data_IF_049165933729
#
_entry.id   IF_049165933729
#
_cell.length_a   1.000
_cell.length_b   1.000
_cell.length_c   1.000
_cell.angle_alpha   90.00
_cell.angle_beta   90.00
_cell.angle_gamma   90.00
#
_symmetry.space_group_name_H-M   'P 1'
#
loop_
_entity.id
_entity.type
_entity.pdbx_description
1 polymer ?
#
# COMPACT_ATOMS: atom_id res chain seq x y z
N UNK A 1 -34.09 -14.69 -34.81
CA UNK A 1 -32.26 -13.92 -34.69
C UNK A 1 -31.88 -15.07 -34.70
N UNK A 2 -30.36 -15.38 -35.17
CA UNK A 2 -29.23 -15.90 -34.51
C UNK A 2 -28.31 -16.81 -33.54
N UNK A 3 -28.71 -17.18 -32.55
CA UNK A 3 -27.62 -17.11 -31.10
C UNK A 3 -26.68 -18.35 -31.03
N UNK A 4 -25.56 -17.46 -31.35
CA UNK A 4 -24.00 -18.57 -31.98
C UNK A 4 -23.60 -18.46 -30.05
N UNK A 5 -23.35 -19.78 -29.98
CA UNK A 5 -22.46 -19.87 -28.63
C UNK A 5 -20.97 -21.22 -29.24
N UNK A 6 -20.17 -21.31 -28.30
CA UNK A 6 -19.24 -22.43 -28.36
C UNK A 6 -19.83 -23.70 -27.94
N UNK A 7 -19.71 -24.95 -28.12
CA UNK A 7 -19.60 -25.75 -27.28
C UNK A 7 -19.01 -26.31 -26.14
N UNK A 8 -19.43 -27.08 -24.68
CA UNK A 8 -19.33 -26.80 -23.44
C UNK A 8 -17.89 -27.30 -23.94
N UNK A 9 -17.47 -28.33 -24.31
CA UNK A 9 -16.23 -29.09 -24.91
C UNK A 9 -14.95 -27.85 -25.25
N UNK A 10 -15.53 -27.09 -26.10
CA UNK A 10 -14.77 -25.93 -27.06
C UNK A 10 -14.55 -25.30 -25.75
N UNK A 11 -15.56 -24.07 -24.97
CA UNK A 11 -15.58 -23.28 -23.90
C UNK A 11 -14.42 -23.77 -23.41
N UNK A 12 -14.55 -25.32 -22.43
CA UNK A 12 -13.62 -25.39 -21.94
C UNK A 12 -12.07 -25.91 -22.33
N UNK A 13 -11.70 -25.65 -23.40
CA UNK A 13 -10.66 -25.34 -23.75
C UNK A 13 -10.27 -23.49 -24.13
N UNK A 14 -10.93 -22.98 -23.97
CA UNK A 14 -10.63 -21.21 -24.08
C UNK A 14 -9.64 -21.67 -22.50
N UNK A 15 -9.22 -19.78 -22.39
CA UNK A 15 -8.69 -19.12 -21.57
C UNK A 15 -9.61 -17.86 -21.14
N UNK A 16 -9.37 -18.19 -19.83
CA UNK A 16 -9.95 -16.65 -18.70
C UNK A 16 -8.66 -15.57 -18.72
N UNK A 17 -8.48 -14.78 -19.51
CA UNK A 17 -7.27 -13.88 -19.14
C UNK A 17 -7.30 -13.03 -18.03
N UNK A 18 -6.44 -12.82 -17.41
CA UNK A 18 -5.99 -12.41 -16.20
C UNK A 18 -5.34 -11.12 -16.33
N UNK A 19 -5.85 -9.52 -15.64
CA UNK A 19 -4.77 -8.63 -16.26
C UNK A 19 -3.71 -8.64 -15.02
N UNK A 20 -2.51 -8.86 -15.68
CA UNK A 20 -0.89 -8.38 -15.07
C UNK A 20 -1.06 -7.41 -13.79
N UNK A 21 -2.12 -6.44 -14.21
CA UNK A 21 -2.08 -5.47 -12.53
C UNK A 21 -2.63 -6.25 -11.69
N UNK A 22 -3.89 -6.90 -11.92
CA UNK A 22 -4.79 -7.88 -10.82
C UNK A 22 -3.34 -8.79 -9.81
N UNK A 23 -2.61 -9.13 -10.97
CA UNK A 23 -1.31 -10.68 -10.38
C UNK A 23 -0.77 -9.35 -9.60
N UNK A 24 -0.38 -8.70 -9.60
CA UNK A 24 1.14 -7.19 -9.01
C UNK A 24 0.24 -7.11 -8.08
N UNK A 25 -0.67 -6.23 -8.13
CA UNK A 25 -1.29 -5.16 -7.29
C UNK A 25 -2.43 -6.07 -6.29
N UNK A 26 -3.21 -6.73 -6.32
CA UNK A 26 -3.86 -7.43 -5.33
C UNK A 26 -4.19 -9.02 -5.33
N UNK A 27 -3.75 -9.71 -6.11
CA UNK A 27 -3.46 -10.83 -5.98
C UNK A 27 -2.62 -11.41 -4.88
N UNK A 28 -1.24 -10.57 -4.30
CA UNK A 28 -1.20 -10.92 -2.97
C UNK A 28 -0.90 -10.82 -1.91
N UNK A 29 -2.24 -10.07 -1.45
CA UNK A 29 -2.91 -9.33 -0.50
C UNK A 29 -3.97 -10.25 -0.19
N UNK A 30 -4.70 -11.04 -1.48
CA UNK A 30 -5.69 -11.65 -1.18
C UNK A 30 -5.84 -13.15 -0.91
N UNK A 31 -6.78 -13.69 -0.02
CA UNK A 31 -6.89 -15.01 0.32
C UNK A 31 -7.18 -16.25 -0.82
N UNK A 32 -6.59 -17.29 -1.00
CA UNK A 32 -6.48 -18.15 -2.01
C UNK A 32 -8.26 -18.54 -2.24
N UNK A 33 -8.61 -18.00 -0.96
CA UNK A 33 -10.43 -18.45 -1.26
C UNK A 33 -10.84 -16.70 -1.93
N UNK A 34 -10.69 -16.04 -1.78
CA UNK A 34 -10.72 -14.21 -2.45
C UNK A 34 -10.25 -15.09 -4.27
N UNK A 35 -9.49 -14.64 -4.33
CA UNK A 35 -8.42 -15.47 -5.63
C UNK A 35 -9.47 -16.44 -6.35
N UNK A 36 -9.91 -17.34 -5.75
CA UNK A 36 -10.42 -18.36 -6.27
C UNK A 36 -12.14 -18.20 -6.63
N UNK A 37 -12.64 -16.92 -6.14
CA UNK A 37 -14.02 -16.39 -6.37
C UNK A 37 -13.75 -15.41 -7.14
N UNK A 38 -12.65 -14.23 -7.08
CA UNK A 38 -12.55 -13.41 -8.30
C UNK A 38 -13.00 -14.22 -10.18
N UNK A 39 -11.59 -15.20 -9.65
CA UNK A 39 -11.56 -15.81 -11.03
C UNK A 39 -12.43 -16.88 -11.91
N UNK A 40 -13.18 -17.45 -10.68
CA UNK A 40 -14.27 -18.40 -11.20
C UNK A 40 -15.76 -17.20 -11.72
N UNK A 41 -15.90 -16.28 -10.73
CA UNK A 41 -16.74 -14.95 -10.98
C UNK A 41 -15.93 -14.39 -12.24
N UNK A 42 -14.70 -13.88 -12.89
CA UNK A 42 -14.48 -13.61 -14.32
C UNK A 42 -14.48 -14.64 -15.77
N UNK A 43 -14.42 -15.46 -15.24
CA UNK A 43 -14.36 -16.97 -16.50
C UNK A 43 -15.84 -17.03 -16.52
N UNK A 44 -16.87 -16.69 -15.68
CA UNK A 44 -18.15 -16.88 -15.99
C UNK A 44 -18.68 -15.13 -16.59
N UNK A 45 -18.35 -13.89 -16.40
CA UNK A 45 -18.53 -13.31 -17.46
C UNK A 45 -18.32 -13.48 -19.33
N UNK A 46 -17.02 -14.02 -19.28
CA UNK A 46 -16.99 -14.38 -20.68
C UNK A 46 -16.92 -15.58 -21.17
N UNK A 47 -17.64 -16.95 -20.51
CA UNK A 47 -17.94 -17.95 -20.56
C UNK A 47 -19.32 -17.97 -19.72
N UNK A 48 -20.67 -17.51 -19.80
CA UNK A 48 -21.56 -18.10 -19.33
C UNK A 48 -22.75 -19.14 -18.83
N UNK A 49 -22.01 -19.76 -20.49
CA UNK A 49 -22.17 -21.15 -20.39
C UNK A 49 -21.65 -21.89 -19.25
N UNK A 50 -20.08 -21.68 -18.65
CA UNK A 50 -19.52 -22.71 -17.85
C UNK A 50 -19.97 -22.16 -17.04
N UNK A 51 -20.83 -21.47 -15.82
CA UNK A 51 -21.78 -20.89 -14.79
C UNK A 51 -23.09 -21.57 -14.86
N UNK A 52 -23.31 -23.32 -15.12
CA UNK A 52 -24.01 -23.76 -14.69
C UNK A 52 -24.37 -24.24 -13.25
N UNK A 53 -23.33 -24.32 -12.64
CA UNK A 53 -23.84 -24.27 -10.97
C UNK A 53 -23.41 -22.74 -10.11
N UNK A 54 -24.04 -22.70 -9.22
CA UNK A 54 -23.57 -21.85 -8.30
C UNK A 54 -22.28 -21.39 -7.86
N UNK A 55 -21.42 -20.31 -8.07
CA UNK A 55 -20.33 -20.35 -7.34
C UNK A 55 -19.33 -20.85 -5.84
N UNK A 56 -20.33 -21.27 -4.96
CA UNK A 56 -20.74 -21.68 -4.01
C UNK A 56 -20.28 -23.49 -3.98
N UNK A 57 -20.91 -23.73 -4.80
CA UNK A 57 -21.55 -25.13 -5.11
C UNK A 57 -19.76 -25.35 -6.07
N UNK A 58 -19.33 -24.82 -6.40
CA UNK A 58 -18.45 -25.03 -7.47
C UNK A 58 -17.31 -25.32 -7.08
N UNK A 59 -16.86 -23.99 -5.96
CA UNK A 59 -15.95 -23.83 -5.49
C UNK A 59 -15.75 -24.93 -3.65
N UNK A 60 -17.07 -25.43 -3.66
CA UNK A 60 -16.80 -26.13 -1.81
C UNK A 60 -17.00 -24.79 -1.03
N UNK A 61 -17.45 -23.96 -1.10
CA UNK A 61 -17.93 -22.92 -0.45
C UNK A 61 -19.10 -22.77 -0.02
N UNK A 62 -19.22 -21.96 1.63
CA UNK A 62 -20.29 -20.89 1.68
C UNK A 62 -20.88 -20.44 0.97
N UNK A 63 -22.34 -20.22 0.89
CA UNK A 63 -23.20 -18.45 -0.02
C UNK A 63 -22.34 -17.79 0.21
N UNK A 64 -22.31 -17.56 1.69
CA UNK A 64 -21.56 -16.44 3.01
C UNK A 64 -20.08 -16.23 2.48
N UNK A 65 -19.48 -16.95 2.79
CA UNK A 65 -18.01 -16.67 1.78
C UNK A 65 -17.95 -16.46 0.48
N UNK A 66 -18.44 -17.03 -0.51
CA UNK A 66 -18.68 -16.23 -2.14
C UNK A 66 -19.19 -15.05 -1.95
N UNK A 67 -19.90 -14.42 -0.73
CA UNK A 67 -20.88 -12.88 -0.41
C UNK A 67 -19.70 -11.88 0.02
N UNK A 68 -18.76 -12.55 1.08
CA UNK A 68 -18.23 -11.90 1.74
C UNK A 68 -16.59 -11.66 0.95
N UNK A 69 -16.68 -12.60 -0.05
CA UNK A 69 -15.65 -12.70 -1.15
C UNK A 69 -15.39 -11.19 -1.76
N UNK A 70 -16.81 -11.14 -2.39
CA UNK A 70 -17.55 -10.02 -3.20
C UNK A 70 -17.10 -9.17 -2.66
N UNK A 71 -18.00 -8.69 -1.27
CA UNK A 71 -18.09 -7.39 -0.66
C UNK A 71 -16.51 -7.42 -0.28
N UNK A 72 -15.34 -7.62 -0.48
CA UNK A 72 -14.03 -7.86 -0.24
C UNK A 72 -13.44 -7.09 -1.39
N UNK A 73 -13.78 -7.53 -2.55
CA UNK A 73 -13.48 -6.71 -3.94
C UNK A 73 -14.02 -5.59 -4.31
N UNK A 74 -15.37 -6.23 -3.66
CA UNK A 74 -15.93 -4.75 -4.02
C UNK A 74 -15.52 -3.32 -3.18
N UNK A 75 -14.79 -3.74 -2.09
CA UNK A 75 -14.38 -2.47 -1.36
C UNK A 75 -12.72 -2.37 -1.59
N UNK A 76 -12.19 -2.97 -2.67
CA UNK A 76 -11.25 -2.46 -3.92
C UNK A 76 -11.23 -1.88 -5.07
N UNK A 77 -12.97 -2.05 -5.30
CA UNK A 77 -13.38 -1.51 -6.46
C UNK A 77 -13.48 -2.48 -7.53
N UNK A 78 -13.06 -3.47 -7.33
CA UNK A 78 -12.87 -4.73 -8.52
C UNK A 78 -14.10 -4.58 -9.69
N UNK A 79 -15.14 -5.10 -8.28
CA UNK A 79 -16.28 -5.03 -8.73
C UNK A 79 -17.70 -4.57 -8.40
N UNK A 80 -18.95 -4.39 -8.14
CA UNK A 80 -19.93 -4.17 -7.64
C UNK A 80 -21.09 -5.20 -7.28
N UNK A 81 -21.40 -4.90 -6.55
CA UNK A 81 -22.51 -6.02 -6.17
C UNK A 81 -24.01 -5.16 -6.56
N UNK A 82 -24.70 -5.50 -7.78
CA UNK A 82 -26.02 -4.93 -8.31
C UNK A 82 -27.29 -5.24 -7.42
N UNK A 83 -26.92 -6.35 -7.20
CA UNK A 83 -28.44 -7.10 -6.27
C UNK A 83 -27.54 -8.00 -5.12
N UNK A 84 -28.27 -8.22 -4.14
CA UNK A 84 -27.31 -9.38 -3.08
C UNK A 84 -29.00 -10.41 -3.00
N UNK A 85 -29.79 -10.56 -3.56
CA UNK A 85 -30.98 -11.57 -3.71
C UNK A 85 -31.75 -11.19 -5.30
N UNK A 86 -31.45 -11.78 -6.60
CA UNK A 86 -30.16 -12.93 -6.16
C UNK A 86 -28.64 -12.50 -6.09
N UNK A 87 -28.03 -12.71 -5.78
CA UNK A 87 -26.75 -12.09 -5.70
C UNK A 87 -25.66 -11.68 -7.50
N UNK A 88 -26.08 -10.40 -7.68
CA UNK A 88 -25.69 -9.93 -9.22
C UNK A 88 -24.22 -9.29 -8.75
N UNK A 89 -23.62 -9.87 -9.55
CA UNK A 89 -21.65 -8.98 -9.39
C UNK A 89 -21.19 -8.58 -10.58
N UNK A 90 -21.24 -6.93 -10.81
CA UNK A 90 -20.58 -6.38 -12.14
C UNK A 90 -19.15 -6.50 -11.85
N UNK A 91 -18.09 -6.93 -12.52
CA UNK A 91 -16.66 -6.38 -12.68
C UNK A 91 -16.49 -5.15 -13.07
N UNK A 92 -15.37 -4.46 -13.08
CA UNK A 92 -14.80 -2.91 -13.00
C UNK A 92 -14.15 -3.34 -13.90
N UNK A 93 -13.21 -2.43 -14.88
CA UNK A 93 -12.14 -2.31 -15.34
C UNK A 93 -11.03 -1.73 -13.97
N UNK A 94 -9.78 -2.64 -14.21
CA UNK A 94 -8.59 -2.79 -13.02
C UNK A 94 -7.86 -1.19 -13.63
N UNK A 95 -7.74 -0.34 -12.66
CA UNK A 95 -7.69 1.54 -12.34
C UNK A 95 -8.34 2.22 -12.94
N UNK A 96 -9.56 2.20 -13.10
CA UNK A 96 -10.76 3.09 -13.27
C UNK A 96 -11.61 3.32 -11.39
N UNK A 97 -11.91 1.73 -11.02
CA UNK A 97 -11.82 1.68 -9.57
C UNK A 97 -11.32 2.26 -8.97
N UNK A 98 -9.68 2.24 -9.11
CA UNK A 98 -8.87 2.35 -8.13
C UNK A 98 -8.99 4.32 -8.30
N UNK A 99 -9.18 4.80 -9.03
CA UNK A 99 -9.21 6.35 -9.28
C UNK A 99 -10.42 6.92 -8.53
N UNK A 100 -11.76 5.71 -8.66
CA UNK A 100 -13.29 6.59 -8.44
C UNK A 100 -13.44 5.66 -6.38
N UNK A 101 -12.63 4.79 -5.90
CA UNK A 101 -12.56 4.95 -4.58
C UNK A 101 -11.69 5.41 -3.46
N UNK A 102 -11.33 6.92 -4.41
CA UNK A 102 -10.21 7.74 -3.81
C UNK A 102 -11.54 8.56 -3.62
N UNK A 103 -11.80 8.81 -1.77
CA UNK A 103 -12.60 9.62 -1.58
C UNK A 103 -12.39 11.38 -2.63
N UNK A 104 -13.30 11.92 -2.97
CA UNK A 104 -12.60 12.78 -3.99
C UNK A 104 -11.94 14.02 -3.35
N UNK A 105 -12.17 14.13 -1.77
CA UNK A 105 -11.59 15.17 -1.00
C UNK A 105 -10.17 15.25 -1.11
N UNK A 106 -9.30 13.99 -1.14
CA UNK A 106 -7.98 13.72 -1.66
C UNK A 106 -7.34 13.93 -2.95
N UNK A 107 -8.06 13.97 -4.16
CA UNK A 107 -7.67 13.81 -5.34
C UNK A 107 -6.17 15.13 -5.42
N UNK A 108 -6.29 16.30 -4.95
CA UNK A 108 -5.30 16.75 -4.92
C UNK A 108 -3.94 16.61 -4.27
N UNK A 109 -4.10 15.70 -3.31
CA UNK A 109 -3.09 15.18 -2.72
C UNK A 109 -2.45 14.00 -3.36
N UNK A 110 -3.47 12.92 -3.78
CA UNK A 110 -2.94 11.77 -4.86
C UNK A 110 -1.89 12.13 -6.22
N UNK A 111 -2.41 13.51 -6.71
CA UNK A 111 -1.55 13.98 -7.77
C UNK A 111 0.15 14.42 -7.24
N UNK A 112 -0.30 15.13 -5.75
CA UNK A 112 1.21 15.93 -5.49
C UNK A 112 2.44 14.31 -4.75
N UNK A 113 1.53 13.40 -4.47
CA UNK A 113 2.04 11.99 -4.52
C UNK A 113 2.66 11.02 -6.24
N UNK A 114 1.73 11.27 -6.91
CA UNK A 114 2.04 10.67 -8.06
C UNK A 114 3.49 11.91 -8.83
N UNK A 115 3.03 12.90 -8.55
CA UNK A 115 4.68 13.55 -9.20
C UNK A 115 5.88 13.34 -8.38
N UNK A 116 5.89 13.38 -7.23
CA UNK A 116 6.35 13.24 -5.65
C UNK A 116 7.95 11.58 -6.29
N UNK A 117 6.57 10.92 -6.69
CA UNK A 117 7.03 9.31 -6.93
C UNK A 117 7.42 8.95 -8.02
N UNK A 118 7.09 9.67 -9.26
CA UNK A 118 8.02 9.69 -10.43
C UNK A 118 8.80 9.15 -10.74
N UNK A 119 9.10 7.75 -11.63
CA UNK A 119 8.19 7.49 -12.26
C UNK A 119 7.65 6.42 -11.95
N UNK A 120 7.59 5.75 -10.85
CA UNK A 120 6.88 5.20 -9.87
C UNK A 120 5.18 5.41 -9.54
N UNK A 121 4.73 4.73 -10.03
CA UNK A 121 3.06 5.09 -9.25
C UNK A 121 2.50 4.24 -7.91
N UNK A 122 2.09 4.90 -7.44
CA UNK A 122 1.12 4.51 -5.81
C UNK A 122 0.02 3.34 -6.38
N UNK A 123 0.36 2.28 -6.33
CA UNK A 123 -1.18 1.20 -6.32
C UNK A 123 -2.64 1.56 -5.55
N UNK A 124 -3.44 0.80 -5.72
CA UNK A 124 -4.34 1.17 -4.33
C UNK A 124 -4.17 0.83 -3.21
N UNK A 125 -3.48 -0.49 -2.87
CA UNK A 125 -2.96 -0.57 -1.60
C UNK A 125 -2.01 0.30 -1.10
N UNK A 126 -0.76 1.01 -2.02
CA UNK A 126 -0.62 1.89 -0.91
C UNK A 126 -1.25 3.20 -1.04
N UNK A 127 -2.36 3.43 -1.64
CA UNK A 127 -2.98 4.70 -1.65
C UNK A 127 -4.06 4.83 -0.27
N UNK A 128 -4.23 3.26 0.19
CA UNK A 128 -5.07 3.04 1.29
C UNK A 128 -4.10 3.28 2.75
N UNK A 129 -2.92 3.13 2.61
CA UNK A 129 -1.91 3.23 3.65
C UNK A 129 -2.13 4.68 3.50
N UNK A 130 -2.05 5.39 2.97
CA UNK A 130 -1.50 7.24 2.63
C UNK A 130 -2.63 7.79 3.28
N UNK A 131 -3.94 6.46 3.68
CA UNK A 131 -5.50 7.46 4.04
C UNK A 131 -5.61 6.69 5.62
N UNK A 132 -4.89 5.83 5.63
CA UNK A 132 -4.57 5.47 6.96
C UNK A 132 -3.69 6.37 8.21
N UNK A 133 -2.64 7.04 7.50
CA UNK A 133 -1.75 7.70 7.89
C UNK A 133 -2.72 9.18 8.31
N UNK A 134 -3.55 9.59 7.10
CA UNK A 134 -4.22 10.48 7.86
C UNK A 134 -5.33 10.61 8.46
N UNK A 135 -6.25 9.27 8.14
CA UNK A 135 -7.09 8.78 9.21
C UNK A 135 -6.92 8.58 10.61
N UNK A 136 -6.69 7.62 10.26
CA UNK A 136 -5.88 6.96 11.60
C UNK A 136 -4.93 7.53 12.23
N UNK A 137 -3.54 8.12 11.99
CA UNK A 137 -2.50 8.17 12.48
C UNK A 137 -2.54 9.86 12.53
N UNK A 138 -3.65 10.90 12.08
CA UNK A 138 -3.79 12.04 11.88
C UNK A 138 -2.77 12.61 11.63
N UNK A 139 -2.09 12.36 10.46
CA UNK A 139 -1.24 13.12 9.94
C UNK A 139 -1.76 13.82 9.04
N UNK A 140 -1.65 15.44 8.30
CA UNK A 140 -1.68 16.29 7.90
C UNK A 140 -1.36 15.96 6.17
N UNK A 141 -1.71 16.35 4.88
CA UNK A 141 -1.48 15.87 4.04
C UNK A 141 0.00 16.40 3.55
N UNK A 142 0.37 17.53 3.97
CA UNK A 142 2.33 18.08 4.11
C UNK A 142 3.14 17.51 4.77
N UNK A 143 2.39 16.78 5.90
CA UNK A 143 3.24 15.77 6.85
C UNK A 143 3.55 15.00 6.28
N UNK A 144 2.64 13.86 5.23
CA UNK A 144 2.22 12.50 4.77
C UNK A 144 3.43 12.87 3.44
N UNK A 145 3.62 14.05 2.81
CA UNK A 145 4.58 14.53 1.37
C UNK A 145 5.77 14.38 2.03
N UNK A 146 6.35 15.16 3.37
CA UNK A 146 7.22 15.25 3.69
C UNK A 146 7.95 13.63 3.98
N UNK A 147 6.96 12.61 4.61
CA UNK A 147 7.70 11.96 5.25
C UNK A 147 7.84 10.87 3.86
N UNK A 148 6.98 10.64 2.73
CA UNK A 148 7.25 10.02 1.49
C UNK A 148 8.33 10.30 1.13
N UNK A 149 8.46 11.71 1.12
CA UNK A 149 10.18 12.21 0.70
C UNK A 149 11.22 11.39 1.04
N UNK A 150 11.30 11.94 2.60
CA UNK A 150 12.30 11.57 3.65
C UNK A 150 12.57 10.21 3.48
N UNK A 151 11.39 9.15 3.00
CA UNK A 151 11.91 7.78 3.31
C UNK A 151 12.25 7.76 1.81
N UNK A 152 11.45 7.85 0.46
CA UNK A 152 12.65 7.70 -0.76
C UNK A 152 13.90 8.39 -0.72
N UNK A 153 14.06 9.65 -0.24
CA UNK A 153 15.88 9.70 -0.15
C UNK A 153 16.40 8.83 0.73
N UNK A 154 15.89 8.37 2.13
CA UNK A 154 16.62 7.44 2.61
C UNK A 154 17.03 5.61 2.07
N UNK A 155 15.81 5.34 1.56
CA UNK A 155 15.92 4.16 1.21
C UNK A 155 15.88 3.50 -0.02
N UNK A 156 15.62 5.03 -0.92
CA UNK A 156 15.63 4.74 -2.50
C UNK A 156 14.09 4.58 -3.03
N UNK A 157 14.20 5.25 -4.26
CA UNK A 157 12.75 5.13 -4.88
C UNK A 157 11.59 3.59 -4.82
N UNK A 158 12.59 2.61 -4.49
CA UNK A 158 11.30 1.63 -4.39
C UNK A 158 11.24 0.98 -2.94
N UNK A 159 11.12 1.81 -1.94
CA UNK A 159 11.10 2.24 -0.27
C UNK A 159 9.44 1.46 -0.48
N UNK A 160 9.39 -0.04 0.59
CA UNK A 160 8.17 -0.28 0.56
C UNK A 160 7.43 0.76 1.32
N UNK A 161 6.29 0.58 1.20
CA UNK A 161 4.79 1.55 1.82
C UNK A 161 5.02 0.63 3.11
N UNK A 162 4.96 -0.40 3.25
CA UNK A 162 5.19 -1.16 5.01
C UNK A 162 6.42 -0.79 5.74
N UNK A 163 7.59 -0.09 5.32
CA UNK A 163 8.34 0.84 5.95
C UNK A 163 7.65 2.26 5.94
N UNK A 164 7.23 2.69 4.90
CA UNK A 164 6.89 3.98 5.32
C UNK A 164 5.77 4.40 6.15
N UNK A 165 4.87 3.10 6.54
CA UNK A 165 3.75 3.39 7.11
C UNK A 165 4.39 2.95 8.85
N UNK A 166 5.34 2.37 9.26
CA UNK A 166 6.18 2.03 10.52
C UNK A 166 6.75 3.57 10.90
N UNK A 167 7.30 4.79 9.78
CA UNK A 167 8.01 5.95 10.08
C UNK A 167 6.57 6.74 10.48
N UNK A 168 5.64 6.33 9.45
CA UNK A 168 3.98 7.29 9.96
C UNK A 168 3.54 7.09 12.07
N UNK A 169 4.00 5.69 11.70
CA UNK A 169 3.50 5.11 13.17
C UNK A 169 4.44 5.91 14.05
N UNK A 170 5.51 5.62 13.57
CA UNK A 170 6.69 6.74 14.79
C UNK A 170 6.77 8.23 15.04
N UNK A 171 6.31 8.31 13.61
CA UNK A 171 5.97 10.39 13.53
C UNK A 171 4.86 10.51 14.30
N UNK A 172 3.33 9.68 14.69
CA UNK A 172 2.67 9.77 15.31
C UNK A 172 2.40 9.42 16.80
N UNK A 173 3.03 8.52 17.05
CA UNK A 173 3.74 7.97 17.93
C UNK A 173 4.31 9.60 19.14
N UNK A 174 5.01 10.35 18.35
CA UNK A 174 5.52 11.33 18.84
C UNK A 174 5.06 12.79 18.51
N UNK A 175 4.05 12.83 17.70
CA UNK A 175 3.11 13.96 17.83
C UNK A 175 3.06 14.90 16.56
N UNK A 176 4.26 13.93 15.74
CA UNK A 176 4.65 14.62 14.40
C UNK A 176 3.45 14.70 13.28
N UNK A 177 2.73 14.99 13.80
CA UNK A 177 1.53 15.78 12.45
C UNK A 177 1.23 16.43 11.59
N UNK A 178 1.82 17.92 11.49
CA UNK A 178 1.93 18.65 10.85
C UNK A 178 3.23 18.61 9.86
N UNK A 179 2.94 19.38 8.36
CA UNK A 179 4.39 19.60 8.11
C UNK A 179 5.58 20.20 8.66
N UNK A 180 5.21 21.30 9.30
CA UNK A 180 6.15 21.97 10.09
C UNK A 180 7.20 20.80 11.22
N UNK A 181 6.07 20.19 11.67
CA UNK A 181 6.19 19.23 12.69
C UNK A 181 7.37 17.79 11.82
N UNK A 182 6.95 17.74 10.89
CA UNK A 182 7.90 16.79 9.59
C UNK A 182 9.01 17.28 9.22
N UNK A 183 9.34 18.42 9.17
CA UNK A 183 10.19 19.09 8.90
C UNK A 183 11.33 19.40 9.80
N UNK A 184 10.88 19.69 11.06
CA UNK A 184 11.68 19.87 12.22
C UNK A 184 12.16 17.85 12.48
N UNK A 185 11.55 17.13 12.40
CA UNK A 185 11.86 15.89 12.84
C UNK A 185 12.62 15.03 11.55
N UNK A 186 12.22 15.40 10.57
CA UNK A 186 13.34 15.45 9.38
C UNK A 186 14.76 15.61 10.00
N UNK A 187 14.54 16.83 10.02
CA UNK A 187 16.00 18.08 10.41
C UNK A 187 16.84 16.90 11.19
N UNK A 188 16.17 17.28 12.75
CA UNK A 188 16.88 16.51 14.09
C UNK A 188 17.56 14.99 13.53
N UNK A 189 16.30 14.17 13.12
CA UNK A 189 16.69 12.76 12.42
C UNK A 189 18.48 12.81 11.34
N UNK A 190 18.34 14.03 10.58
CA UNK A 190 19.67 14.29 9.92
C UNK A 190 20.71 14.97 10.67
N UNK A 191 20.37 15.86 11.35
CA UNK A 191 21.29 16.16 12.78
C UNK A 191 21.96 14.58 13.38
N UNK A 192 21.24 13.73 13.69
CA UNK A 192 21.37 12.65 14.65
C UNK A 192 22.44 11.65 13.71
N UNK A 193 21.71 11.70 12.44
CA UNK A 193 23.21 10.70 11.23
C UNK A 193 24.07 11.67 11.10
N UNK A 194 24.31 12.90 10.98
CA UNK A 194 25.73 13.35 10.59
C UNK A 194 26.87 13.47 11.79
N UNK A 195 25.98 13.24 13.18
CA UNK A 195 26.85 13.50 14.40
C UNK A 195 27.09 11.61 14.58
N UNK A 196 26.25 11.28 14.46
CA UNK A 196 26.66 9.85 14.78
C UNK A 196 27.87 9.07 13.75
N UNK A 197 27.65 9.69 12.21
CA UNK A 197 28.64 9.47 10.97
C UNK A 197 30.04 9.84 11.79
N UNK A 198 30.66 11.27 12.09
CA UNK A 198 31.32 12.43 13.17
C UNK A 198 31.91 11.21 14.41
N UNK A 199 31.22 10.16 14.78
CA UNK A 199 31.62 9.62 16.03
C UNK A 199 32.43 8.28 15.01
N UNK A 200 31.48 7.50 14.03
CA UNK A 200 32.33 6.57 13.53
C UNK A 200 33.54 6.93 13.11
N UNK A 201 33.49 8.04 11.79
CA UNK A 201 35.10 8.28 11.39
C UNK A 201 36.02 8.68 12.30
N UNK A 202 35.84 9.46 13.17
CA UNK A 202 36.84 8.87 14.62
C UNK A 202 37.11 7.99 14.74
N UNK A 203 36.38 6.88 15.10
CA UNK A 203 36.96 5.30 14.84
C UNK A 203 37.30 4.64 13.99
N UNK A 204 37.70 5.43 12.71
CA UNK A 204 38.22 4.99 11.66
C UNK A 204 37.59 4.08 10.70
N UNK A 205 36.20 4.07 10.81
CA UNK A 205 34.71 3.68 10.60
C UNK A 205 34.25 4.39 9.40
N UNK A 206 34.39 4.15 7.96
CA UNK A 206 33.84 4.99 6.57
C UNK A 206 32.55 4.21 6.35
N UNK A 207 31.77 3.94 7.16
CA UNK A 207 30.58 2.97 6.87
C UNK A 207 28.98 4.39 7.53
N UNK A 208 27.60 4.04 6.80
CA UNK A 208 26.41 4.52 7.14
C UNK A 208 26.07 4.02 9.09
N UNK A 209 26.03 4.72 9.88
CA UNK A 209 25.62 4.72 11.27
C UNK A 209 24.28 3.04 10.97
N UNK A 210 24.46 2.34 12.03
CA UNK A 210 23.37 1.42 11.92
C UNK A 210 21.92 2.10 12.61
N UNK A 211 21.06 1.57 12.77
CA UNK A 211 20.24 1.83 13.37
C UNK A 211 20.20 1.86 14.80
N UNK A 212 21.23 0.75 15.41
CA UNK A 212 21.72 0.63 16.39
C UNK A 212 22.42 1.83 17.08
N UNK A 213 23.52 2.14 16.59
CA UNK A 213 24.48 3.65 16.78
C UNK A 213 23.52 4.82 16.76
N UNK A 214 22.86 5.45 16.07
CA UNK A 214 21.75 5.84 15.52
C UNK A 214 20.73 6.08 17.03
N UNK A 215 20.39 4.96 17.61
CA UNK A 215 19.73 5.24 18.58
C UNK A 215 20.79 5.44 19.89
N UNK A 216 21.59 4.71 20.00
CA UNK A 216 22.93 5.39 20.94
C UNK A 216 23.10 6.74 20.82
N UNK A 217 23.18 6.84 19.92
CA UNK A 217 23.55 8.87 19.29
C UNK A 217 22.79 9.56 19.46
N UNK A 218 21.45 9.11 19.76
CA UNK A 218 20.13 9.87 20.33
C UNK A 218 19.84 9.84 21.40
N UNK A 219 20.26 8.94 22.79
CA UNK A 219 20.91 8.60 24.09
C UNK A 219 21.64 9.87 24.49
N UNK A 220 22.90 9.80 23.60
CA UNK A 220 23.98 10.43 24.37
C UNK A 220 23.12 11.65 24.27
N UNK A 221 22.64 12.26 23.15
CA UNK A 221 22.42 13.81 22.88
C UNK A 221 20.99 14.37 23.17
N UNK A 222 19.60 13.39 23.56
CA UNK A 222 18.65 13.71 23.93
C UNK A 222 18.35 13.23 25.56
N UNK A 223 18.76 11.88 25.78
CA UNK A 223 18.63 11.73 26.85
C UNK A 223 19.61 12.39 27.93
N UNK A 224 20.78 12.49 27.46
CA UNK A 224 22.04 12.91 28.76
C UNK A 224 22.37 14.51 28.30
N UNK A 225 21.91 14.52 27.61
CA UNK A 225 21.91 16.14 26.76
C UNK A 225 24.05 16.49 26.26
N UNK A 226 23.95 15.53 26.33
CA UNK A 226 25.81 16.48 25.46
C UNK A 226 25.66 16.52 24.45
N UNK A 227 26.41 17.56 24.16
CA UNK A 227 27.09 18.23 22.46
C UNK A 227 27.88 17.25 21.56
N UNK A 228 28.13 17.52 20.53
CA UNK A 228 28.36 16.19 19.54
C UNK A 228 30.07 17.15 19.98
N UNK A 229 30.70 18.31 20.11
CA UNK A 229 31.59 18.61 20.43
C UNK A 229 32.19 17.67 21.55
N UNK A 230 31.41 17.50 22.79
CA UNK A 230 31.74 16.82 23.96
C UNK A 230 31.86 15.42 23.91
N UNK A 231 31.05 14.66 22.66
CA UNK A 231 30.93 13.62 22.64
C UNK A 231 32.44 13.07 21.65
N UNK A 232 32.77 14.10 20.51
CA UNK A 232 34.21 13.57 19.73
C UNK A 232 35.13 13.75 20.74
N UNK A 233 35.01 14.76 21.76
CA UNK A 233 36.42 15.04 22.62
C UNK A 233 36.76 14.04 23.22
N UNK A 234 35.76 13.00 23.61
CA UNK A 234 35.81 12.02 24.68
C UNK A 234 36.51 10.56 23.58
N UNK A 235 36.61 10.84 22.38
CA UNK A 235 36.88 9.77 21.70
C UNK A 235 38.55 9.70 21.08
#
# INVERSE_FOLDING_TARGET
MVNCRFSDDAARREATPVDNLFIAEYLPHASGLQVQVYLYGLMQCRYPSMGERPIDEALGLSEQAVRDAFAYWQSLGLVRIASDAPLTVEYRPLGEAAAQALPAKYAGLVRRIGALVAPRQFGVQELRHVYDWIEVYGLEEGAVLELIGHCMERKGRRVSVNYMTRVAQTWAERGVRTFEDAQAAVAADDLSRHGASAVLRAWNRRRRPTEDELALYDKWTRQWGFSDEAILAAL
#
